data_IF_264639775782
#
_entry.id   IF_264639775782
#
_cell.length_a   1.000
_cell.length_b   1.000
_cell.length_c   1.000
_cell.angle_alpha   90.00
_cell.angle_beta   90.00
_cell.angle_gamma   90.00
#
_symmetry.space_group_name_H-M   'P 1'
#
loop_
_entity.id
_entity.type
_entity.pdbx_description
1 polymer ?
#
# COMPACT_ATOMS: atom_id res chain seq x y z
N UNK A 1 14.22 -2.07 15.84
CA UNK A 1 14.93 -1.88 14.73
C UNK A 1 15.87 -0.28 14.55
N UNK A 2 17.24 -0.47 13.80
CA UNK A 2 17.54 1.25 13.95
C UNK A 2 16.48 1.38 12.92
N UNK A 3 16.62 2.84 12.84
CA UNK A 3 15.43 3.64 11.31
C UNK A 3 16.16 3.41 10.33
N UNK A 4 15.12 3.37 9.71
CA UNK A 4 15.28 3.54 8.04
C UNK A 4 14.77 4.76 7.29
N UNK A 5 15.14 5.20 6.87
CA UNK A 5 15.03 6.45 5.96
C UNK A 5 14.42 6.57 5.33
N UNK A 6 13.42 7.56 5.13
CA UNK A 6 12.46 7.49 3.67
C UNK A 6 12.88 8.40 2.79
N UNK A 7 13.70 8.13 1.46
CA UNK A 7 14.14 9.16 0.74
C UNK A 7 12.68 9.68 -0.51
N UNK A 8 12.44 8.84 -1.04
CA UNK A 8 11.33 8.92 -1.95
C UNK A 8 9.81 7.79 -1.80
N UNK A 9 8.90 8.43 -2.07
CA UNK A 9 7.52 7.32 -2.40
C UNK A 9 6.92 7.85 -3.71
N UNK A 10 7.05 6.71 -4.19
CA UNK A 10 5.41 6.54 -5.56
C UNK A 10 4.70 6.04 -5.47
N UNK A 11 3.50 6.26 -6.02
CA UNK A 11 2.16 6.09 -5.28
C UNK A 11 1.37 6.15 -6.62
N UNK A 12 0.20 5.06 -6.60
CA UNK A 12 -1.23 4.56 -7.80
C UNK A 12 -2.17 4.55 -6.86
N UNK A 13 -3.28 4.90 -7.50
CA UNK A 13 -3.74 5.01 -6.71
C UNK A 13 -5.49 5.41 -7.67
N UNK A 14 -6.56 5.21 -6.99
CA UNK A 14 -7.83 5.81 -7.85
C UNK A 14 -8.14 6.91 -8.48
N UNK A 15 -7.31 7.92 -8.30
CA UNK A 15 -6.86 9.06 -8.89
C UNK A 15 -6.08 9.49 -9.40
N UNK A 16 -4.83 8.36 -9.64
CA UNK A 16 -4.14 8.63 -10.79
C UNK A 16 -2.68 7.77 -10.57
N UNK A 17 -1.78 8.53 -10.63
CA UNK A 17 -0.23 8.45 -10.15
C UNK A 17 0.43 9.94 -9.67
N UNK A 18 1.11 9.78 -8.83
CA UNK A 18 1.85 10.71 -8.17
C UNK A 18 1.67 11.27 -6.71
N UNK A 19 2.47 11.41 -5.73
CA UNK A 19 2.47 11.83 -4.10
C UNK A 19 1.43 13.41 -4.46
N UNK A 20 1.53 14.01 -5.04
CA UNK A 20 1.03 15.68 -4.97
C UNK A 20 -0.68 15.08 -5.12
N UNK A 21 -1.15 13.90 -6.11
CA UNK A 21 -2.16 14.00 -6.51
C UNK A 21 -3.05 12.66 -5.31
N UNK A 22 -2.22 12.30 -4.09
CA UNK A 22 -2.39 11.27 -3.24
C UNK A 22 -2.43 12.33 -1.98
N UNK A 23 -1.95 13.53 -1.96
CA UNK A 23 -1.73 14.71 -0.98
C UNK A 23 -3.48 15.55 -0.81
N UNK A 24 -3.53 15.72 -2.06
CA UNK A 24 -4.69 16.20 -2.69
C UNK A 24 -5.82 15.56 -2.33
N UNK A 25 -5.94 14.20 -2.76
CA UNK A 25 -6.81 13.43 -1.93
C UNK A 25 -6.88 13.41 -0.57
N UNK A 26 -6.06 13.31 0.07
CA UNK A 26 -6.18 13.41 2.07
C UNK A 26 -6.69 14.47 2.42
N UNK A 27 -6.48 16.08 1.50
CA UNK A 27 -7.16 17.18 1.65
C UNK A 27 -8.72 16.96 1.27
N UNK A 28 -8.99 16.61 0.26
CA UNK A 28 -10.34 16.37 -0.51
C UNK A 28 -11.45 15.36 0.70
N UNK A 29 -10.72 14.55 0.78
CA UNK A 29 -11.37 13.61 1.48
C UNK A 29 -11.71 12.32 0.70
N UNK A 30 -12.68 12.05 0.97
CA UNK A 30 -14.01 10.47 0.49
C UNK A 30 -13.39 10.98 -0.73
N UNK A 31 -14.16 10.06 -1.63
CA UNK A 31 -13.94 10.21 -3.00
C UNK A 31 -14.58 8.78 -3.66
N UNK A 32 -15.86 8.99 -4.74
CA UNK A 32 -16.26 7.88 -5.04
C UNK A 32 -15.69 7.03 -6.34
N UNK A 33 -16.07 5.51 -5.73
CA UNK A 33 -15.60 4.59 -6.46
C UNK A 33 -16.24 4.15 -7.83
N UNK A 34 -15.42 3.63 -8.83
CA UNK A 34 -15.41 3.37 -10.39
C UNK A 34 -16.91 2.37 -10.51
N UNK A 35 -17.84 2.32 -10.95
CA UNK A 35 -18.96 1.32 -11.77
C UNK A 35 -18.24 0.35 -12.67
N UNK A 36 -18.06 -0.54 -12.48
CA UNK A 36 -17.98 -1.61 -13.81
C UNK A 36 -19.23 -2.10 -14.32
N UNK A 37 -19.34 -2.27 -15.78
CA UNK A 37 -19.76 -2.59 -16.69
C UNK A 37 -21.31 -3.56 -15.63
N UNK A 38 -20.93 -4.63 -15.07
CA UNK A 38 -22.11 -5.09 -14.07
C UNK A 38 -22.63 -4.70 -12.58
N UNK A 39 -22.47 -3.25 -12.95
CA UNK A 39 -22.98 -2.79 -11.81
C UNK A 39 -22.25 -2.55 -10.47
N UNK A 40 -20.81 -3.18 -10.25
CA UNK A 40 -19.87 -3.40 -8.72
C UNK A 40 -19.34 -2.07 -8.87
N UNK A 41 -18.77 -1.75 -7.30
CA UNK A 41 -18.34 -0.44 -6.84
C UNK A 41 -16.50 -1.34 -7.20
N UNK A 42 -15.58 -0.33 -7.41
CA UNK A 42 -14.37 -0.92 -7.00
C UNK A 42 -14.10 0.96 -7.00
N UNK A 43 -12.55 1.07 -6.27
CA UNK A 43 -11.65 1.92 -6.36
C UNK A 43 -10.55 1.51 -7.84
N UNK A 44 -10.57 1.40 -8.73
CA UNK A 44 -9.52 1.06 -9.67
C UNK A 44 -8.76 2.03 -10.00
N UNK A 45 -7.35 1.98 -10.72
CA UNK A 45 -6.57 2.92 -10.83
C UNK A 45 -7.13 3.28 -12.71
N UNK A 46 -7.28 4.50 -12.72
CA UNK A 46 -7.61 4.73 -14.24
C UNK A 46 -6.40 4.35 -15.45
N UNK A 47 -6.43 3.71 -16.48
CA UNK A 47 -6.18 3.72 -17.51
C UNK A 47 -4.96 4.43 -17.83
N UNK A 48 -4.83 5.96 -17.64
CA UNK A 48 -4.16 6.90 -18.35
C UNK A 48 -3.57 7.00 -17.27
N UNK A 49 -3.56 6.77 -15.72
CA UNK A 49 -2.55 6.75 -14.95
C UNK A 49 -1.09 5.72 -15.02
N UNK A 50 -1.40 4.63 -16.33
CA UNK A 50 -0.12 3.45 -16.73
C UNK A 50 0.34 4.05 -18.47
N UNK A 51 0.27 5.46 -18.58
CA UNK A 51 0.69 5.97 -20.11
C UNK A 51 1.46 6.84 -19.58
N UNK A 52 2.97 5.93 -19.81
CA UNK A 52 4.26 6.56 -20.44
C UNK A 52 5.15 6.48 -20.80
N UNK A 53 5.47 6.91 -21.96
CA UNK A 53 5.76 5.80 -23.17
C UNK A 53 7.28 5.53 -23.19
N UNK A 54 8.29 6.22 -22.03
CA UNK A 54 9.73 5.69 -21.57
C UNK A 54 9.56 4.43 -20.98
N UNK A 55 8.37 4.65 -19.61
CA UNK A 55 8.25 3.15 -18.99
C UNK A 55 7.83 2.48 -19.98
N UNK A 56 6.85 2.74 -20.52
CA UNK A 56 6.21 1.47 -21.57
C UNK A 56 7.16 0.93 -22.10
N UNK A 57 8.19 1.40 -22.88
CA UNK A 57 8.96 0.89 -23.79
C UNK A 57 9.96 0.00 -22.97
N UNK A 58 9.96 0.15 -21.65
CA UNK A 58 11.02 -0.98 -21.07
C UNK A 58 10.37 -1.78 -21.00
N UNK A 59 8.84 -2.26 -20.72
CA UNK A 59 7.99 -3.11 -20.17
C UNK A 59 6.55 -3.44 -20.52
N UNK A 60 7.56 -3.57 -22.25
CA UNK A 60 6.49 -3.73 -23.30
C UNK A 60 5.03 -5.02 -23.07
N UNK A 61 5.68 -6.10 -22.52
CA UNK A 61 4.61 -7.49 -22.04
C UNK A 61 4.48 -7.29 -20.90
N UNK A 62 4.51 -6.87 -20.02
CA UNK A 62 3.79 -6.59 -18.54
C UNK A 62 2.67 -6.87 -18.48
N UNK A 63 1.69 -7.54 -17.58
CA UNK A 63 0.22 -7.34 -17.48
C UNK A 63 0.13 -5.90 -16.84
N UNK A 64 -1.36 -5.93 -15.73
CA UNK A 64 -1.50 -4.50 -15.14
C UNK A 64 -0.91 -4.62 -13.74
N UNK A 65 -0.92 -5.86 -13.37
CA UNK A 65 -0.14 -6.06 -11.82
C UNK A 65 1.36 -5.63 -12.22
N UNK A 66 1.77 -5.99 -12.86
CA UNK A 66 3.59 -5.50 -12.69
C UNK A 66 3.58 -4.07 -13.35
N UNK A 67 2.76 -3.50 -14.13
CA UNK A 67 2.74 -2.09 -14.34
C UNK A 67 2.52 -1.36 -13.86
N UNK A 68 1.37 -1.61 -12.36
CA UNK A 68 0.95 -0.89 -11.24
C UNK A 68 2.20 -0.91 -10.45
N UNK A 69 3.16 -2.07 -10.41
CA UNK A 69 4.52 -1.68 -9.51
C UNK A 69 5.56 -1.22 -10.24
N UNK A 70 6.02 -1.06 -11.88
CA UNK A 70 7.11 -0.88 -12.00
C UNK A 70 6.33 1.08 -12.17
N UNK A 71 5.45 1.38 -12.26
CA UNK A 71 5.27 2.84 -12.42
C UNK A 71 5.28 3.36 -11.40
N UNK A 72 4.89 2.99 -10.48
CA UNK A 72 5.00 3.12 -8.50
C UNK A 72 6.43 3.26 -8.17
N UNK A 73 7.04 2.28 -8.42
CA UNK A 73 8.56 2.20 -8.41
C UNK A 73 9.35 3.49 -9.17
N UNK A 74 9.07 3.76 -10.03
CA UNK A 74 9.77 4.98 -10.79
C UNK A 74 9.52 6.00 -10.73
N UNK A 75 8.25 6.49 -10.02
CA UNK A 75 8.02 7.34 -9.17
C UNK A 75 8.70 7.56 -7.47
N UNK A 76 8.84 6.46 -6.82
CA UNK A 76 9.34 6.69 -5.65
C UNK A 76 11.08 7.22 -6.28
N UNK A 77 11.86 6.16 -6.80
CA UNK A 77 13.07 6.98 -7.20
C UNK A 77 12.99 8.41 -7.93
N UNK A 78 12.03 9.05 -8.46
CA UNK A 78 11.93 10.04 -9.25
C UNK A 78 12.06 10.88 -8.22
N UNK A 79 11.20 10.81 -7.03
CA UNK A 79 10.60 11.73 -5.98
C UNK A 79 11.74 11.71 -5.10
N UNK A 80 12.63 10.50 -5.06
CA UNK A 80 14.08 10.70 -3.89
C UNK A 80 15.12 11.68 -4.79
N UNK A 81 14.82 12.49 -5.88
CA UNK A 81 15.92 12.99 -6.97
C UNK A 81 17.18 12.38 -6.94
N UNK A 82 16.87 10.85 -6.86
CA UNK A 82 18.12 9.99 -7.17
C UNK A 82 18.60 9.77 -8.81
N UNK A 83 19.38 10.14 -9.35
CA UNK A 83 19.82 9.33 -10.68
C UNK A 83 20.33 8.02 -10.19
N UNK A 84 19.43 6.97 -10.80
CA UNK A 84 19.73 5.96 -10.25
C UNK A 84 21.46 5.59 -11.47
N UNK A 85 21.48 6.12 -12.52
CA UNK A 85 22.58 6.27 -13.22
C UNK A 85 24.29 6.26 -12.50
N UNK A 86 23.96 6.98 -11.51
CA UNK A 86 24.98 7.57 -10.52
C UNK A 86 25.22 6.62 -9.38
N UNK A 87 24.91 5.27 -9.25
CA UNK A 87 24.23 4.70 -7.71
C UNK A 87 25.32 3.07 -8.69
N UNK A 88 26.22 2.42 -7.73
CA UNK A 88 26.44 0.96 -8.08
C UNK A 88 24.97 0.61 -7.98
N UNK A 89 24.30 -0.13 -8.89
CA UNK A 89 22.76 -0.85 -9.38
C UNK A 89 23.11 -2.29 -8.44
N UNK A 90 24.01 -2.80 -7.93
CA UNK A 90 24.11 -3.70 -7.15
C UNK A 90 23.90 -3.69 -5.80
N UNK A 91 24.00 -2.43 -5.42
CA UNK A 91 23.69 -1.72 -4.28
C UNK A 91 22.31 -1.41 -3.80
N UNK A 92 21.33 -1.67 -4.63
CA UNK A 92 19.48 -1.55 -4.60
C UNK A 92 18.75 -2.71 -4.74
N UNK A 93 18.36 -3.11 -3.34
CA UNK A 93 17.59 -4.10 -3.26
C UNK A 93 15.97 -3.62 -4.01
N UNK A 94 15.66 -4.69 -4.24
CA UNK A 94 13.89 -4.57 -4.38
C UNK A 94 13.25 -5.80 -4.01
N UNK A 95 12.07 -5.28 -3.21
CA UNK A 95 11.22 -6.23 -2.64
C UNK A 95 9.65 -5.47 -2.34
N UNK A 96 9.03 -6.75 -3.31
CA UNK A 96 7.50 -5.86 -3.19
C UNK A 96 6.74 -7.00 -2.60
N UNK A 97 5.89 -6.49 -1.88
CA UNK A 97 4.85 -6.86 -1.33
C UNK A 97 3.39 -7.38 -2.06
N UNK A 98 2.42 -8.74 -1.52
CA UNK A 98 1.43 -8.43 -2.57
C UNK A 98 0.68 -9.53 -1.76
N UNK A 99 -0.61 -9.65 -1.79
CA UNK A 99 -1.77 -10.62 -1.06
C UNK A 99 -2.25 -11.84 -2.00
N UNK A 100 -2.43 -10.84 -3.32
CA UNK A 100 -2.78 -12.47 -3.71
C UNK A 100 -1.86 -12.50 -5.48
N UNK A 101 -0.76 -11.69 -5.72
CA UNK A 101 -0.27 -10.84 -6.85
C UNK A 101 -1.13 -11.20 -7.93
N UNK A 102 -0.57 -11.57 -9.32
CA UNK A 102 -1.26 -11.11 -10.57
C UNK A 102 -2.50 -12.03 -11.06
N UNK A 103 -3.06 -11.86 -9.95
CA UNK A 103 -4.31 -12.90 -9.66
C UNK A 103 -5.42 -12.50 -11.26
N UNK A 104 -5.49 -11.35 -12.13
CA UNK A 104 -6.27 -11.31 -13.35
C UNK A 104 -5.34 -12.32 -14.24
N UNK A 105 -3.88 -12.49 -14.17
CA UNK A 105 -3.40 -13.55 -15.21
C UNK A 105 -3.41 -14.46 -14.81
N UNK A 106 -2.88 -14.66 -13.50
CA UNK A 106 -3.30 -16.08 -13.35
C UNK A 106 -5.05 -16.96 -13.60
N UNK A 107 -6.16 -16.11 -13.56
CA UNK A 107 -7.54 -16.74 -13.85
C UNK A 107 -7.43 -16.84 -15.37
N UNK A 108 -6.36 -16.06 -15.96
CA UNK A 108 -6.36 -15.73 -17.66
C UNK A 108 -5.69 -17.02 -18.38
N UNK A 109 -5.14 -17.29 -17.62
CA UNK A 109 -4.12 -18.96 -17.80
C UNK A 109 -4.61 -20.19 -16.93
N UNK A 110 -5.56 -20.12 -16.31
CA UNK A 110 -6.33 -21.32 -16.05
C UNK A 110 -7.40 -21.67 -16.81
N UNK A 111 -7.71 -20.25 -17.46
CA UNK A 111 -9.18 -20.04 -18.24
C UNK A 111 -8.62 -20.70 -19.38
N UNK A 112 -7.34 -20.38 -20.27
CA UNK A 112 -6.56 -20.19 -21.48
C UNK A 112 -6.58 -22.21 -21.36
N UNK A 113 -6.19 -22.54 -20.24
CA UNK A 113 -5.97 -24.24 -20.40
C UNK A 113 -7.30 -24.87 -20.19
N UNK A 114 -8.61 -24.48 -19.15
CA UNK A 114 -9.32 -24.86 -19.36
C UNK A 114 -10.75 -25.25 -20.67
N UNK A 115 -10.31 -24.01 -21.16
CA UNK A 115 -10.95 -23.91 -23.06
C UNK A 115 -10.21 -24.04 -24.01
N UNK A 116 -9.13 -24.28 -24.13
CA UNK A 116 -8.24 -24.88 -25.01
C UNK A 116 -7.15 -25.71 -24.87
N UNK A 117 -6.78 -26.18 -23.59
CA UNK A 117 -5.85 -26.95 -23.20
C UNK A 117 -4.34 -26.38 -23.06
N UNK A 118 -3.39 -27.08 -22.64
CA UNK A 118 -2.12 -26.85 -21.91
C UNK A 118 -1.27 -25.95 -22.92
N UNK A 119 -1.37 -26.49 -24.32
CA UNK A 119 -0.59 -25.89 -25.37
C UNK A 119 -0.67 -24.85 -26.00
N UNK A 120 -2.23 -24.23 -25.44
CA UNK A 120 -2.47 -22.87 -26.28
C UNK A 120 -1.99 -21.77 -25.09
N UNK A 121 -1.40 -21.84 -23.78
CA UNK A 121 -1.14 -21.24 -22.70
C UNK A 121 -0.12 -20.31 -23.53
N UNK A 122 -0.43 -18.69 -23.34
CA UNK A 122 0.81 -17.88 -23.80
C UNK A 122 1.88 -17.91 -22.78
N UNK A 123 3.20 -18.39 -23.69
CA UNK A 123 3.83 -18.40 -22.72
C UNK A 123 4.30 -16.73 -21.66
N UNK A 124 3.98 -16.00 -22.86
CA UNK A 124 4.33 -14.28 -21.93
C UNK A 124 3.15 -14.70 -20.40
N UNK A 125 1.91 -14.71 -20.86
CA UNK A 125 1.20 -14.97 -19.81
C UNK A 125 1.35 -15.83 -18.77
N UNK A 126 2.02 -16.95 -19.13
CA UNK A 126 2.03 -18.26 -17.76
C UNK A 126 3.42 -16.99 -17.38
N UNK A 127 4.56 -16.47 -17.96
CA UNK A 127 5.69 -16.16 -17.14
C UNK A 127 5.02 -14.69 -16.36
N UNK A 128 4.30 -13.76 -16.97
CA UNK A 128 3.18 -12.91 -15.83
C UNK A 128 2.90 -13.45 -14.73
N UNK A 129 2.19 -14.77 -14.65
CA UNK A 129 1.44 -15.39 -13.79
C UNK A 129 2.03 -15.74 -12.62
N UNK A 130 2.88 -15.66 -12.15
CA UNK A 130 4.12 -15.80 -11.20
C UNK A 130 3.75 -14.48 -10.43
N UNK A 131 4.20 -14.63 -8.92
CA UNK A 131 3.91 -13.39 -7.79
C UNK A 131 5.46 -12.64 -8.24
N UNK A 132 6.89 -13.05 -8.45
CA UNK A 132 7.86 -12.22 -8.61
C UNK A 132 7.77 -11.64 -9.83
N UNK A 133 6.96 -11.84 -11.36
CA UNK A 133 7.54 -11.42 -12.14
C UNK A 133 7.39 -10.02 -12.45
N UNK A 134 6.53 -9.08 -11.52
CA UNK A 134 6.10 -7.71 -10.78
C UNK A 134 7.90 -7.02 -10.71
N UNK A 135 8.76 -7.45 -9.33
CA UNK A 135 9.34 -7.41 -8.89
C UNK A 135 10.60 -7.15 -10.16
N UNK A 136 11.44 -8.39 -10.99
CA UNK A 136 11.76 -8.82 -11.94
C UNK A 136 11.58 -7.78 -13.00
N UNK A 137 10.16 -7.19 -13.31
CA UNK A 137 10.14 -5.95 -14.54
C UNK A 137 10.31 -4.53 -13.47
N UNK A 138 10.33 -4.03 -12.41
CA UNK A 138 11.01 -3.22 -11.54
C UNK A 138 12.46 -2.93 -11.40
N UNK A 139 12.83 -4.31 -11.57
CA UNK A 139 14.73 -3.86 -11.63
C UNK A 139 14.86 -4.05 -12.57
N UNK A 140 14.52 -4.70 -14.12
CA UNK A 140 15.01 -4.52 -15.45
C UNK A 140 14.32 -2.94 -16.02
N UNK A 141 13.21 -2.29 -15.43
CA UNK A 141 12.93 -0.73 -15.59
C UNK A 141 13.75 0.20 -15.28
N UNK A 142 14.14 -0.52 -13.69
CA UNK A 142 15.31 0.63 -13.67
C UNK A 142 16.65 0.56 -13.59
N UNK A 143 17.12 -0.60 -14.45
CA UNK A 143 18.58 -1.02 -14.73
C UNK A 143 18.91 -1.78 -13.15
N UNK A 144 18.45 -1.95 -12.20
CA UNK A 144 19.15 -2.48 -10.47
C UNK A 144 19.35 -4.29 -10.81
N UNK A 145 20.26 -4.59 -10.56
CA UNK A 145 21.24 -5.80 -10.34
C UNK A 145 21.46 -6.40 -8.87
N UNK A 146 20.77 -5.59 -8.11
CA UNK A 146 21.20 -6.03 -6.29
C UNK A 146 19.74 -7.02 -6.63
N UNK A 147 19.79 -7.80 -5.29
CA UNK A 147 18.90 -8.79 -4.45
C UNK A 147 16.95 -7.88 -5.09
N UNK A 148 16.23 -9.29 -5.86
CA UNK A 148 14.88 -9.18 -6.03
C UNK A 148 14.51 -9.75 -4.48
N UNK A 149 13.24 -9.83 -4.44
CA UNK A 149 12.23 -10.61 -3.35
C UNK A 149 10.69 -9.79 -3.67
N UNK A 150 10.14 -11.07 -3.90
CA UNK A 150 8.82 -10.84 -3.26
C UNK A 150 8.32 -11.51 -1.98
N UNK A 151 7.64 -11.11 -1.25
CA UNK A 151 6.77 -11.31 -0.10
C UNK A 151 5.35 -11.73 -0.04
N UNK A 152 4.66 -12.86 0.34
CA UNK A 152 3.43 -12.84 0.01
C UNK A 152 2.50 -13.12 1.18
N UNK A 153 2.26 -12.59 2.75
CA UNK A 153 1.73 -13.14 3.90
C UNK A 153 0.34 -12.48 3.69
N UNK A 154 -1.02 -12.08 2.88
CA UNK A 154 -2.08 -11.65 2.99
C UNK A 154 -1.78 -9.93 3.87
N UNK A 155 -2.02 -9.79 5.01
CA UNK A 155 -2.27 -8.73 5.62
C UNK A 155 -1.32 -7.94 6.19
N UNK A 156 -0.24 -9.10 6.00
CA UNK A 156 1.33 -8.67 6.88
C UNK A 156 2.62 -8.75 5.75
N UNK A 157 2.10 -8.54 4.48
CA UNK A 157 2.77 -8.63 3.52
C UNK A 157 3.79 -7.36 3.47
N UNK A 158 3.68 -6.23 3.37
CA UNK A 158 3.87 -5.22 3.56
C UNK A 158 4.78 -4.64 4.70
N UNK A 159 4.51 -5.30 6.19
CA UNK A 159 5.53 -5.28 7.20
C UNK A 159 6.72 -6.23 6.76
N UNK A 160 6.44 -7.28 6.59
CA UNK A 160 7.46 -8.41 6.04
C UNK A 160 8.67 -7.91 5.24
N UNK A 161 7.97 -6.88 3.98
CA UNK A 161 8.64 -6.48 3.09
C UNK A 161 9.29 -5.66 3.83
N UNK A 162 9.24 -4.62 4.63
CA UNK A 162 9.77 -3.52 5.37
C UNK A 162 10.81 -4.26 6.62
N UNK A 163 10.27 -5.24 7.28
CA UNK A 163 11.32 -5.90 8.13
C UNK A 163 12.66 -6.80 7.46
N UNK A 164 12.49 -7.28 6.22
CA UNK A 164 13.50 -7.54 5.45
C UNK A 164 14.62 -6.81 4.66
N UNK A 165 13.74 -5.54 4.47
CA UNK A 165 14.27 -4.37 3.96
C UNK A 165 15.47 -3.99 4.91
N UNK A 166 14.67 -3.81 6.19
CA UNK A 166 15.67 -3.27 7.15
C UNK A 166 16.94 -3.96 7.70
N UNK A 167 16.70 -5.41 7.14
CA UNK A 167 17.58 -6.53 7.71
C UNK A 167 18.54 -6.02 6.27
N UNK A 168 18.15 -5.78 5.24
CA UNK A 168 19.45 -6.00 4.50
C UNK A 168 20.43 -4.51 4.07
N UNK A 169 19.68 -3.98 5.00
CA UNK A 169 20.30 -2.41 5.01
C UNK A 169 21.35 -2.28 6.47
N UNK A 170 20.53 -2.86 7.51
CA UNK A 170 21.46 -3.10 8.85
C UNK A 170 22.23 -4.12 8.57
N UNK A 171 22.34 -5.44 7.78
CA UNK A 171 23.61 -5.93 7.34
C UNK A 171 24.61 -5.20 6.54
N UNK A 172 24.28 -3.88 6.13
CA UNK A 172 25.58 -3.34 5.04
C UNK A 172 25.78 -4.06 3.77
N UNK A 173 24.30 -5.14 3.36
CA UNK A 173 24.86 -5.66 2.43
C UNK A 173 24.35 -4.51 0.92
N UNK A 174 23.55 -3.87 1.43
CA UNK A 174 22.82 -2.49 0.27
C UNK A 174 22.68 -1.33 0.76
N UNK A 175 23.12 -0.41 0.25
CA UNK A 175 23.27 1.00 0.26
C UNK A 175 21.54 1.38 0.29
N UNK A 176 20.57 1.06 -0.11
CA UNK A 176 18.74 1.77 -0.58
C UNK A 176 18.33 -0.03 -0.81
N UNK A 177 16.87 0.38 -0.53
CA UNK A 177 16.00 -0.58 -0.63
C UNK A 177 14.86 -0.15 -1.47
N UNK A 178 14.35 -0.63 -2.37
CA UNK A 178 13.05 -0.01 -2.90
C UNK A 178 12.03 -0.72 -2.67
N UNK A 179 11.07 -0.59 -1.17
CA UNK A 179 10.47 -1.68 -0.69
C UNK A 179 9.13 -1.30 -1.44
N UNK A 180 8.28 -2.10 -1.36
CA UNK A 180 6.35 -1.15 -1.96
C UNK A 180 5.72 -2.21 -1.75
N UNK A 181 4.31 -2.24 -2.28
CA UNK A 181 3.24 -2.89 -2.08
C UNK A 181 2.23 -3.13 -3.89
N UNK A 182 1.82 -3.86 -4.31
CA UNK A 182 1.36 -3.86 -5.83
C UNK A 182 0.09 -5.00 -5.28
N UNK A 183 -1.55 -4.53 -5.56
CA UNK A 183 -2.44 -5.51 -5.31
C UNK A 183 -3.45 -4.61 -6.21
N UNK A 184 -3.97 -5.73 -7.16
CA UNK A 184 -4.67 -5.35 -8.69
C UNK A 184 -6.24 -5.86 -8.17
N UNK A 185 -7.83 -5.36 -8.86
CA UNK A 185 -8.78 -5.62 -8.19
C UNK A 185 -9.71 -6.67 -9.76
N UNK A 186 -9.59 -7.56 -9.96
CA UNK A 186 -9.86 -7.85 -11.08
C UNK A 186 -11.68 -7.93 -10.84
N UNK A 187 -12.12 -8.54 -12.34
CA UNK A 187 -13.90 -8.44 -11.98
C UNK A 187 -13.86 -9.85 -11.19
N UNK A 188 -12.84 -10.73 -11.11
CA UNK A 188 -13.08 -11.92 -10.45
C UNK A 188 -12.66 -11.83 -8.73
N UNK A 189 -12.07 -10.98 -8.48
CA UNK A 189 -11.68 -10.58 -7.48
C UNK A 189 -13.35 -9.36 -6.64
N UNK A 190 -13.66 -8.74 -6.88
CA UNK A 190 -14.57 -8.01 -7.19
C UNK A 190 -15.78 -8.92 -6.78
N UNK A 191 -15.85 -9.94 -7.36
CA UNK A 191 -17.19 -10.80 -7.43
C UNK A 191 -16.88 -11.79 -6.14
N UNK A 192 -15.51 -12.01 -5.55
CA UNK A 192 -15.71 -12.73 -4.52
C UNK A 192 -15.65 -11.74 -3.47
N UNK A 193 -15.10 -10.43 -3.49
CA UNK A 193 -15.62 -10.04 -2.40
C UNK A 193 -17.20 -9.17 -2.17
N UNK A 194 -17.98 -9.18 -3.38
CA UNK A 194 -19.27 -9.53 -3.30
C UNK A 194 -20.65 -10.43 -2.67
N UNK A 195 -19.73 -11.40 -2.48
CA UNK A 195 -20.18 -12.94 -2.46
C UNK A 195 -19.56 -12.97 -1.15
N UNK A 196 -18.53 -12.90 0.01
CA UNK A 196 -17.57 -12.85 0.78
C UNK A 196 -17.57 -11.98 2.01
N UNK A 197 -17.87 -10.54 1.40
CA UNK A 197 -17.78 -9.62 2.51
C UNK A 197 -18.73 -8.87 2.08
N UNK A 198 -19.11 -8.15 3.52
CA UNK A 198 -19.76 -7.12 3.21
C UNK A 198 -19.56 -5.95 3.05
N UNK A 199 -20.08 -5.63 1.30
CA UNK A 199 -19.81 -4.66 0.17
C UNK A 199 -20.73 -3.62 1.06
N UNK A 200 -19.99 -2.30 0.54
CA UNK A 200 -20.83 -1.18 0.54
C UNK A 200 -21.35 -0.86 -0.93
N UNK A 201 -22.54 -1.40 -1.02
CA UNK A 201 -23.63 -1.11 -2.02
C UNK A 201 -23.76 0.33 -2.75
N UNK A 202 -23.88 0.85 -1.73
CA UNK A 202 -23.79 2.58 -2.23
C UNK A 202 -22.58 3.43 -2.51
N UNK A 203 -21.21 2.59 -2.59
CA UNK A 203 -19.94 2.74 -2.24
C UNK A 203 -19.27 3.76 -1.53
N UNK A 204 -20.29 4.27 -0.36
CA UNK A 204 -19.50 4.62 0.88
C UNK A 204 -18.65 3.94 1.85
N UNK A 205 -17.71 3.50 1.54
CA UNK A 205 -17.19 3.19 2.67
C UNK A 205 -16.80 4.02 3.92
N UNK A 206 -17.16 3.50 5.29
CA UNK A 206 -16.79 4.81 6.43
C UNK A 206 -15.62 3.96 7.39
N UNK A 207 -14.40 4.03 7.04
CA UNK A 207 -13.95 3.33 7.63
C UNK A 207 -13.41 3.33 9.27
N UNK A 208 -14.19 4.14 10.07
CA UNK A 208 -14.29 3.99 11.43
C UNK A 208 -15.51 3.23 11.80
N UNK A 209 -16.64 3.36 10.82
CA UNK A 209 -17.87 2.35 11.25
C UNK A 209 -17.89 0.94 10.98
N UNK A 210 -16.38 0.81 9.93
CA UNK A 210 -16.21 -0.50 9.78
C UNK A 210 -15.92 -1.57 11.11
N UNK A 211 -16.06 -1.13 12.21
CA UNK A 211 -15.48 -1.23 13.48
C UNK A 211 -16.60 -2.44 13.75
N UNK A 212 -18.24 -1.90 13.48
CA UNK A 212 -19.39 -2.09 13.76
C UNK A 212 -19.84 -2.93 13.16
N UNK A 213 -20.05 -2.66 11.56
CA UNK A 213 -20.41 -3.69 10.48
C UNK A 213 -19.50 -2.81 9.31
N UNK A 214 -18.59 -3.80 9.07
CA UNK A 214 -17.70 -3.40 8.40
C UNK A 214 -18.34 -3.32 6.53
N UNK A 215 -18.62 -2.06 5.99
CA UNK A 215 -18.88 -1.43 4.90
C UNK A 215 -17.97 -1.52 3.53
N UNK A 216 -17.83 -2.39 3.02
CA UNK A 216 -16.04 -2.58 2.29
C UNK A 216 -16.10 -2.22 0.83
N UNK A 217 -15.77 -1.39 -0.25
CA UNK A 217 -15.15 -1.53 -1.44
C UNK A 217 -13.88 -1.74 -1.56
N UNK A 218 -13.98 -3.02 -2.76
CA UNK A 218 -12.32 -3.35 -2.91
C UNK A 218 -11.85 -2.40 -3.79
N UNK A 219 -10.65 -2.43 -3.45
CA UNK A 219 -9.36 -1.24 -4.56
C UNK A 219 -8.11 -1.97 -4.95
N UNK A 220 -7.37 -1.32 -5.33
CA UNK A 220 -6.39 -1.24 -6.04
C UNK A 220 -5.61 -0.68 -6.31
N UNK A 221 -3.90 -0.38 -6.35
CA UNK A 221 -3.14 0.17 -5.96
C UNK A 221 -1.54 0.03 -5.77
N UNK A 222 -0.54 0.67 -5.86
CA UNK A 222 0.52 0.11 -5.60
C UNK A 222 1.60 1.51 -4.87
N UNK A 223 2.35 1.24 -3.75
CA UNK A 223 3.14 2.11 -3.36
C UNK A 223 4.63 1.44 -2.83
N UNK A 224 5.22 2.47 -3.07
CA UNK A 224 6.82 2.11 -3.15
C UNK A 224 7.46 3.02 -2.52
N UNK A 225 8.48 3.10 -1.59
CA UNK A 225 8.95 3.79 -0.47
C UNK A 225 10.49 3.29 -1.31
N UNK A 226 11.60 4.49 -1.32
CA UNK A 226 12.80 4.26 -1.13
C UNK A 226 13.64 4.59 -0.32
N UNK A 227 13.86 3.21 0.74
CA UNK A 227 14.78 3.79 2.12
C UNK A 227 16.12 3.68 1.75
N UNK A 228 17.08 4.13 3.24
CA UNK A 228 18.53 3.64 3.17
C UNK A 228 18.65 3.98 5.17
N UNK A 229 19.83 3.99 4.95
CA UNK A 229 20.17 4.09 6.48
C UNK A 229 20.66 5.60 6.54
N UNK A 230 21.22 5.98 5.28
CA UNK A 230 20.84 7.59 5.71
C UNK A 230 20.31 8.57 5.63
N UNK A 231 20.91 9.25 7.29
CA UNK A 231 19.51 10.09 7.90
C UNK A 231 19.76 11.93 7.42
N UNK A 232 20.79 12.20 6.32
CA UNK A 232 20.60 13.24 5.46
C UNK A 232 20.23 13.38 4.42
N UNK A 233 19.57 11.97 3.54
CA UNK A 233 18.64 11.53 2.55
C UNK A 233 17.13 11.71 3.25
N UNK A 234 16.85 11.37 4.37
CA UNK A 234 15.54 11.49 4.53
C UNK A 234 14.76 12.82 4.09
N UNK A 235 13.90 12.11 3.33
CA UNK A 235 12.64 13.40 3.07
C UNK A 235 11.36 13.40 3.58
N UNK A 236 11.04 12.23 4.12
CA UNK A 236 9.73 11.54 4.59
C UNK A 236 9.46 11.48 6.14
N UNK A 237 10.76 11.58 6.78
CA UNK A 237 10.69 10.65 7.95
C UNK A 237 11.70 9.02 7.58
N UNK A 238 10.86 8.54 8.66
CA UNK A 238 11.99 6.84 9.17
C UNK A 238 10.72 6.32 9.82
N UNK A 239 10.80 5.04 9.40
CA UNK A 239 10.50 3.75 9.71
C UNK A 239 11.34 3.40 10.95
N UNK A 240 10.59 3.39 12.27
CA UNK A 240 11.39 3.05 13.40
C UNK A 240 11.10 1.99 14.32
N UNK A 241 10.22 1.46 14.11
CA UNK A 241 9.63 0.50 14.75
C UNK A 241 8.55 -0.17 14.36
N UNK A 242 8.32 -1.60 13.96
CA UNK A 242 7.28 -2.52 13.54
C UNK A 242 7.49 -4.12 14.30
N UNK A 243 6.10 -3.68 14.64
CA UNK A 243 5.82 -5.05 15.51
C UNK A 243 4.58 -5.78 14.65
N UNK A 244 4.77 -7.50 14.39
CA UNK A 244 4.37 -8.18 14.13
C UNK A 244 3.66 -9.20 14.55
N UNK A 245 4.45 -9.32 16.13
CA UNK A 245 3.73 -9.81 17.17
C UNK A 245 2.48 -10.53 17.78
N UNK A 246 1.27 -9.68 17.33
CA UNK A 246 0.25 -9.40 17.54
C UNK A 246 0.25 -9.26 19.25
N UNK A 247 0.78 -9.12 19.95
CA UNK A 247 1.16 -9.02 21.47
C UNK A 247 0.93 -7.72 21.98
N UNK A 248 1.07 -6.56 21.11
CA UNK A 248 1.53 -5.14 21.55
C UNK A 248 0.46 -4.72 21.39
N UNK A 249 -0.07 -3.67 22.10
CA UNK A 249 -1.13 -2.87 22.34
C UNK A 249 -0.88 -1.31 21.75
N UNK A 250 0.26 -1.60 21.20
CA UNK A 250 0.60 -0.20 20.39
C UNK A 250 1.31 0.87 21.29
N UNK A 251 2.24 1.71 20.59
CA UNK A 251 2.38 3.32 21.56
C UNK A 251 1.69 3.84 22.01
N UNK A 252 1.98 4.23 23.32
CA UNK A 252 1.14 5.48 24.02
C UNK A 252 1.95 6.85 23.65
N UNK A 253 3.05 6.70 22.93
CA UNK A 253 3.86 8.11 22.73
C UNK A 253 3.78 8.49 21.65
N UNK A 254 2.62 8.44 20.93
CA UNK A 254 2.38 8.86 19.54
C UNK A 254 1.23 9.94 19.26
N UNK A 255 1.68 10.68 18.20
CA UNK A 255 0.52 11.68 18.07
C UNK A 255 -0.84 11.53 17.44
N UNK A 256 -0.16 10.82 16.29
CA UNK A 256 -1.54 10.43 15.83
C UNK A 256 -1.57 8.37 15.28
N UNK A 257 -2.84 7.74 15.42
CA UNK A 257 -2.98 6.54 14.49
C UNK A 257 -3.53 6.30 13.98
N UNK A 258 -3.12 5.83 12.74
CA UNK A 258 -3.79 5.77 11.12
C UNK A 258 -4.27 4.52 11.19
N UNK A 259 -5.16 4.00 11.36
CA UNK A 259 -6.32 2.85 11.55
C UNK A 259 -6.40 1.70 10.00
N UNK A 260 -5.70 0.84 9.73
CA UNK A 260 -6.17 0.13 8.03
C UNK A 260 -7.13 -0.63 8.38
N UNK A 261 -8.09 -0.04 7.80
CA UNK A 261 -9.63 -0.67 7.51
C UNK A 261 -9.77 -1.43 5.95
N UNK A 262 -8.99 -2.76 6.28
CA UNK A 262 -9.37 -3.54 5.13
C UNK A 262 -10.65 -4.16 5.02
N UNK A 263 -11.16 -4.03 5.97
CA UNK A 263 -12.69 -4.44 6.19
C UNK A 263 -13.27 -5.89 6.14
N UNK A 264 -12.19 -6.76 6.00
CA UNK A 264 -12.09 -8.19 6.07
C UNK A 264 -11.97 -9.07 7.35
N UNK A 265 -12.62 -8.47 8.29
CA UNK A 265 -13.63 -8.98 9.45
C UNK A 265 -12.20 -8.31 10.41
N UNK A 266 -12.84 -7.22 11.63
CA UNK A 266 -12.31 -6.33 12.55
C UNK A 266 -13.65 -6.74 13.36
N UNK A 267 -14.13 -6.93 14.74
CA UNK A 267 -15.22 -6.31 15.64
C UNK A 267 -14.43 -5.03 16.28
N UNK A 268 -15.08 -4.28 16.52
CA UNK A 268 -15.12 -2.56 17.23
C UNK A 268 -13.98 -2.87 18.70
N UNK A 269 -13.74 -4.29 19.52
CA UNK A 269 -13.26 -4.69 20.03
C UNK A 269 -11.64 -4.86 20.35
N UNK A 270 -10.69 -5.12 19.00
CA UNK A 270 -10.10 -5.35 18.47
C UNK A 270 -9.14 -3.88 18.34
N UNK A 271 -9.90 -2.85 18.32
CA UNK A 271 -9.21 -1.35 18.35
C UNK A 271 -9.67 -0.73 19.81
N UNK A 272 -10.45 -1.09 20.75
CA UNK A 272 -10.99 -0.72 21.76
C UNK A 272 -9.95 -0.23 22.44
N UNK A 273 -9.19 -0.95 23.12
CA UNK A 273 -7.84 -0.48 24.00
C UNK A 273 -6.32 0.62 23.56
N UNK A 274 -6.86 0.46 21.61
CA UNK A 274 -6.05 1.86 21.41
C UNK A 274 -6.75 2.67 20.83
N UNK A 275 -8.18 3.09 20.93
CA UNK A 275 -9.01 4.08 20.55
C UNK A 275 -9.20 4.31 22.17
N UNK A 276 -9.35 4.06 22.97
CA UNK A 276 -9.66 4.55 24.49
C UNK A 276 -8.94 5.35 24.81
N UNK A 277 -7.09 5.36 24.50
CA UNK A 277 -5.92 6.39 25.02
C UNK A 277 -6.43 7.44 24.91
N UNK A 278 -7.21 8.01 24.39
CA UNK A 278 -7.19 9.61 23.62
C UNK A 278 -6.23 10.12 22.88
N UNK A 279 -5.44 8.87 22.29
CA UNK A 279 -4.89 9.37 21.07
C UNK A 279 -5.74 9.84 19.63
N UNK A 280 -5.23 10.33 18.88
CA UNK A 280 -6.17 11.04 17.85
C UNK A 280 -6.15 9.98 16.61
N UNK A 281 -7.56 9.48 16.21
CA UNK A 281 -7.33 8.37 15.29
C UNK A 281 -7.37 8.89 13.87
N UNK A 282 -7.00 8.29 12.92
CA UNK A 282 -8.04 8.61 11.10
C UNK A 282 -7.30 7.24 10.22
N UNK A 283 -9.11 6.97 9.44
CA UNK A 283 -8.32 5.92 8.42
C UNK A 283 -8.90 6.55 6.75
N UNK A 284 -8.09 5.82 6.44
CA UNK A 284 -8.26 6.46 4.64
C UNK A 284 -8.63 5.63 3.80
N UNK A 285 -9.12 4.60 4.14
CA UNK A 285 -9.20 3.77 2.93
C UNK A 285 -10.51 4.13 2.02
N UNK A 286 -11.15 4.72 2.67
CA UNK A 286 -12.14 5.33 1.66
C UNK A 286 -11.95 6.57 0.73
N UNK A 287 -10.40 6.72 0.04
CA UNK A 287 -9.75 7.68 -0.51
C UNK A 287 -9.50 6.14 -2.05
N UNK A 288 -9.02 5.30 -1.73
CA UNK A 288 -8.52 4.35 -2.14
C UNK A 288 -8.79 3.08 -2.30
N UNK A 289 -10.11 2.75 -1.40
CA UNK A 289 -10.11 1.18 -1.13
C UNK A 289 -9.74 0.64 0.02
N UNK A 290 -10.71 -0.51 0.17
CA UNK A 290 -10.04 -1.77 0.87
C UNK A 290 -9.21 -2.85 0.18
N UNK A 291 -7.82 -2.82 0.45
CA UNK A 291 -7.36 -4.22 0.28
C UNK A 291 -6.27 -5.11 0.77
N UNK A 292 -5.67 -5.88 1.22
CA UNK A 292 -5.10 -6.35 1.89
C UNK A 292 -4.04 -5.46 2.16
N UNK A 293 -2.68 -5.00 1.82
CA UNK A 293 -1.62 -4.59 1.48
C UNK A 293 -1.56 -2.93 1.64
N UNK A 294 -3.33 -2.91 1.89
CA UNK A 294 -3.12 -0.90 1.98
C UNK A 294 -2.72 0.12 3.08
N UNK A 295 -2.13 -0.99 4.09
CA UNK A 295 -1.34 -0.18 4.90
C UNK A 295 -0.08 0.54 4.58
N UNK A 296 0.88 0.29 3.42
CA UNK A 296 1.49 1.59 2.28
C UNK A 296 1.04 2.33 2.48
N UNK A 297 -0.63 2.54 2.14
CA UNK A 297 -0.51 4.29 1.49
C UNK A 297 -1.14 4.89 3.13
N UNK A 298 -1.28 4.26 4.23
CA UNK A 298 -1.56 4.59 5.46
C UNK A 298 0.13 4.69 5.99
N UNK A 299 0.87 4.25 5.50
CA UNK A 299 2.13 4.78 5.52
C UNK A 299 2.46 5.90 4.67
N UNK A 300 2.39 5.83 3.56
CA UNK A 300 2.64 6.86 2.30
C UNK A 300 1.29 8.70 3.30
N UNK A 301 0.73 8.66 4.01
CA UNK A 301 -0.01 8.91 4.13
C UNK A 301 0.48 9.81 5.58
N UNK A 302 1.31 8.91 6.83
CA UNK A 302 2.23 9.51 7.66
C UNK A 302 2.97 9.98 7.24
N UNK A 303 3.79 9.51 6.10
CA UNK A 303 5.29 10.17 5.38
C UNK A 303 4.74 11.47 5.26
N UNK A 304 3.67 11.66 4.68
CA UNK A 304 3.19 13.04 3.73
C UNK A 304 2.81 13.97 5.84
N UNK A 305 2.17 13.87 6.67
CA UNK A 305 2.21 14.55 7.52
C UNK A 305 3.08 14.43 8.19
N UNK A 306 4.09 13.79 8.43
CA UNK A 306 5.14 14.02 9.35
C UNK A 306 6.03 15.15 8.39
N UNK A 307 5.94 14.91 7.05
CA UNK A 307 6.99 15.75 6.38
C UNK A 307 6.21 17.32 6.30
N UNK A 308 4.52 17.67 6.07
CA UNK A 308 4.53 19.01 5.91
C UNK A 308 3.65 19.41 7.32
N UNK A 309 3.57 18.81 8.49
CA UNK A 309 3.53 18.80 9.92
C UNK A 309 1.71 19.25 9.88
N UNK A 310 0.96 18.29 9.06
CA UNK A 310 -0.61 18.61 8.71
C UNK A 310 -1.39 17.48 9.16
N UNK A 311 -1.93 17.53 10.45
CA UNK A 311 -3.36 15.86 10.39
C UNK A 311 -4.10 16.35 9.44
N UNK A 312 -4.30 15.50 8.37
CA UNK A 312 -5.54 15.28 7.36
C UNK A 312 -6.86 14.71 8.53
N UNK A 313 -7.92 14.97 7.67
CA UNK A 313 -9.30 14.53 7.95
C UNK A 313 -9.55 13.36 8.20
N UNK A 314 -9.91 12.59 8.87
CA UNK A 314 -10.53 11.34 8.12
C UNK A 314 -12.08 11.33 7.70
N UNK A 315 -11.62 11.14 6.67
CA UNK A 315 -13.03 10.90 5.54
C UNK A 315 -13.82 10.10 6.13
N UNK A 316 -15.17 10.10 5.66
CA UNK A 316 -16.40 9.62 6.21
C UNK A 316 -16.46 9.17 7.47
N UNK A 317 -16.79 10.30 8.43
CA UNK A 317 -16.64 9.76 9.90
C UNK A 317 -17.88 10.05 10.21
N UNK A 318 -18.61 8.54 10.56
CA UNK A 318 -19.24 8.35 11.27
C UNK A 318 -19.26 8.69 12.82
N UNK A 319 -19.90 10.66 13.39
CA UNK A 319 -19.44 10.48 14.40
C UNK A 319 -20.27 9.76 15.59
N UNK A 320 -18.98 9.20 16.01
CA UNK A 320 -19.15 7.89 17.24
C UNK A 320 -18.73 8.89 18.64
N UNK A 321 -19.21 9.32 19.78
CA UNK A 321 -18.44 10.39 20.53
C UNK A 321 -17.79 9.38 21.64
N UNK A 322 -17.56 8.30 21.29
CA UNK A 322 -16.55 7.36 21.91
C UNK A 322 -14.71 7.17 21.21
N UNK A 323 -14.62 8.30 20.28
CA UNK A 323 -13.18 8.08 19.61
C UNK A 323 -12.59 9.29 19.88
N UNK A 324 -11.82 9.88 19.68
CA UNK A 324 -10.75 10.95 19.70
C UNK A 324 -10.47 10.69 18.05
N UNK A 325 -11.46 11.03 17.01
CA UNK A 325 -11.77 11.10 15.53
C UNK A 325 -10.74 12.42 14.82
N UNK A 326 -9.71 12.23 14.17
CA UNK A 326 -9.41 13.22 13.43
C UNK A 326 -10.31 13.66 12.58
N UNK A 327 -11.33 14.80 12.64
CA UNK A 327 -12.47 15.47 11.83
C UNK A 327 -12.35 16.47 11.17
N UNK A 328 -10.92 16.75 11.23
CA UNK A 328 -10.48 18.02 10.72
C UNK A 328 -9.36 18.33 10.62
N UNK A 329 -8.53 18.71 9.00
CA UNK A 329 -7.53 18.83 8.87
C UNK A 329 -6.93 20.18 9.61
N UNK A 330 -6.13 20.17 10.00
CA UNK A 330 -5.09 20.99 11.21
C UNK A 330 -3.69 21.19 10.57
N UNK A 331 -2.97 22.27 10.72
CA UNK A 331 -1.65 22.45 10.86
C UNK A 331 -1.00 21.97 12.58
N UNK A 332 -0.20 20.98 12.79
CA UNK A 332 -0.17 20.83 13.98
C UNK A 332 1.20 20.20 13.67
N UNK A 333 2.05 20.05 15.15
CA UNK A 333 3.78 18.96 15.35
C UNK A 333 3.11 18.36 15.00
N UNK A 334 3.92 17.12 14.70
CA UNK A 334 3.91 15.32 14.25
C UNK A 334 5.36 14.92 14.23
N UNK A 335 5.45 14.68 15.55
CA UNK A 335 6.61 13.64 15.99
C UNK A 335 6.67 12.18 15.29
N UNK A 336 5.57 11.51 15.57
CA UNK A 336 5.25 9.90 15.61
C UNK A 336 3.94 9.61 15.48
N UNK A 337 3.99 8.77 14.33
CA UNK A 337 2.70 8.38 14.06
C UNK A 337 2.67 6.97 14.18
N UNK A 338 1.58 6.52 14.64
CA UNK A 338 1.78 4.86 14.41
C UNK A 338 0.26 4.22 13.14
N UNK A 339 0.83 3.77 12.60
CA UNK A 339 0.23 2.78 11.46
C UNK A 339 -0.34 1.17 11.84
N UNK A 340 -1.78 0.98 11.89
CA UNK A 340 -1.96 0.00 12.71
C UNK A 340 -3.10 -1.13 11.75
N UNK A 341 -2.92 -2.13 11.38
CA UNK A 341 -3.45 -2.99 10.90
C UNK A 341 -3.82 -4.32 11.87
N UNK A 342 -4.53 -5.00 11.83
CA UNK A 342 -5.62 -6.41 11.56
C UNK A 342 -5.66 -7.53 10.92
N UNK A 343 -5.87 -8.35 11.45
CA UNK A 343 -5.60 -9.25 10.51
C UNK A 343 -7.56 -10.30 10.81
N UNK A 344 -7.77 -11.20 9.97
CA UNK A 344 -9.01 -12.02 10.65
C UNK A 344 -8.77 -12.83 11.63
N UNK A 345 -7.38 -12.64 12.26
CA UNK A 345 -7.25 -13.57 13.90
C UNK A 345 -7.28 -12.46 14.94
N UNK A 346 -7.92 -11.48 14.10
CA UNK A 346 -7.88 -10.14 15.04
C UNK A 346 -6.41 -9.84 15.76
N UNK A 347 -5.31 -10.52 15.24
CA UNK A 347 -4.10 -9.91 15.68
C UNK A 347 -3.80 -8.51 14.97
N UNK A 348 -3.02 -8.04 15.98
CA UNK A 348 -2.86 -6.59 15.55
C UNK A 348 -1.33 -6.03 15.27
N UNK A 349 -0.93 -5.21 14.12
CA UNK A 349 0.32 -5.15 13.86
C UNK A 349 0.48 -3.72 13.51
N UNK A 350 1.44 -3.05 14.29
CA UNK A 350 1.91 -1.77 14.01
C UNK A 350 3.19 -1.42 12.99
N UNK A 351 3.26 -0.13 12.71
CA UNK A 351 4.66 0.64 12.00
C UNK A 351 4.24 1.86 12.84
N UNK A 352 5.47 2.24 13.55
CA UNK A 352 5.85 3.61 13.88
C UNK A 352 6.71 4.44 13.15
N UNK A 353 6.43 5.43 12.33
CA UNK A 353 7.02 6.42 11.63
C UNK A 353 7.15 7.77 12.80
N UNK A 354 8.49 8.01 12.50
CA UNK A 354 8.67 9.33 13.29
C UNK A 354 9.53 10.14 11.98
N UNK A 355 9.21 11.60 12.53
CA UNK A 355 9.91 13.00 11.48
C UNK A 355 11.68 12.96 11.63
#
# INVERSE_FOLDING_TARGET
MKPVFIEGIGIIFTRGRGLNKFEQALKDGWDEPTVSADGRKAYRVPKDALIDYNILKKVRRTDRFSRLAVFAACDAIHDSDLDIADLDQSSIGIIIATAFGPHATIFKVLDDIIDYGEKKVSPTTFANSIHNAAASYVASALGCTGPVMTTTQFYFSFQQALLLASSWLNEGRLKKVLVGIVDECSPAMEYICEEKLSVAHNGKMSPLSCLKRPKFVPGEGSAFFLVSQDSKKKKYGAFTEIDITGNSHGWTDVDLSIIGTNAMGGSEEVYKDILNKGIPVAAYSSIYGGFMTGNAFECAAAALMLKNQTQYASPNVDRTELWNVADKSKERELNQIQCISHNNTQKLVFIKMTK
#
